data_IF_733592844055
#
_entry.id   IF_733592844055
#
_cell.length_a   1.000
_cell.length_b   1.000
_cell.length_c   1.000
_cell.angle_alpha   90.00
_cell.angle_beta   90.00
_cell.angle_gamma   90.00
#
_symmetry.space_group_name_H-M   'P 1'
#
loop_
_entity.id
_entity.type
_entity.pdbx_description
1 polymer ?
#
# COMPACT_ATOMS: atom_id res chain seq x y z
N UNK A 1 -4.45 -13.19 -7.14
CA UNK A 1 -4.09 -11.47 -7.15
C UNK A 1 -5.46 -10.39 -6.59
N UNK A 2 -5.22 -9.88 -5.87
CA UNK A 2 -6.25 -8.73 -5.49
C UNK A 2 -6.05 -7.31 -5.65
N UNK A 3 -6.86 -6.23 -6.02
CA UNK A 3 -6.49 -5.28 -6.20
C UNK A 3 -7.88 -4.61 -5.00
N UNK A 4 -7.18 -3.88 -4.38
CA UNK A 4 -8.03 -2.65 -3.53
C UNK A 4 -8.35 -1.51 -4.42
N UNK A 5 -9.45 -1.02 -4.39
CA UNK A 5 -9.60 0.38 -5.43
C UNK A 5 -10.68 1.31 -4.57
N UNK A 6 -10.67 1.94 -5.49
CA UNK A 6 -11.57 3.56 -4.26
C UNK A 6 -10.92 3.60 -3.19
N UNK A 7 -9.63 3.88 -3.19
CA UNK A 7 -8.67 4.11 -2.29
C UNK A 7 -9.10 5.95 -2.07
N UNK A 8 -9.41 6.46 -3.31
CA UNK A 8 -9.08 7.85 -3.39
C UNK A 8 -10.71 8.42 -2.70
N UNK A 9 -11.60 7.47 -2.09
CA UNK A 9 -12.93 7.84 -1.72
C UNK A 9 -12.43 7.74 0.07
N UNK A 10 -11.86 7.23 0.63
CA UNK A 10 -11.23 7.15 1.83
C UNK A 10 -10.30 8.00 2.00
N UNK A 11 -9.97 9.48 1.12
CA UNK A 11 -8.78 10.34 1.74
C UNK A 11 -9.61 11.96 1.23
N UNK A 12 -10.77 11.57 0.07
CA UNK A 12 -10.46 12.88 -0.15
C UNK A 12 -12.54 13.08 -0.20
N UNK A 13 -13.25 12.10 0.07
CA UNK A 13 -14.41 11.94 0.21
C UNK A 13 -15.34 11.52 1.65
N UNK A 14 -14.27 11.05 2.38
CA UNK A 14 -14.48 10.39 4.32
C UNK A 14 -13.65 10.91 4.42
N UNK A 15 -13.82 11.33 5.89
CA UNK A 15 -13.02 11.59 6.66
C UNK A 15 -12.54 10.34 7.58
N UNK A 16 -12.18 9.21 6.98
CA UNK A 16 -11.74 8.27 7.54
C UNK A 16 -10.50 8.31 8.91
N UNK A 17 -10.43 8.05 9.25
CA UNK A 17 -9.44 7.78 10.08
C UNK A 17 -8.82 6.24 9.54
N UNK A 18 -7.40 6.89 9.62
CA UNK A 18 -6.17 5.92 8.69
C UNK A 18 -6.43 4.62 9.54
N UNK A 19 -6.49 4.47 10.40
CA UNK A 19 -6.37 3.01 11.09
C UNK A 19 -7.83 2.17 10.74
N UNK A 20 -8.82 3.11 10.72
CA UNK A 20 -10.18 2.42 10.12
C UNK A 20 -9.97 2.41 8.85
N UNK A 21 -9.65 2.98 8.02
CA UNK A 21 -9.33 2.71 6.66
C UNK A 21 -8.62 1.39 6.77
N UNK A 22 -7.77 0.83 7.51
CA UNK A 22 -6.81 -0.42 7.32
C UNK A 22 -7.35 -1.36 7.73
N UNK A 23 -8.20 -1.28 8.79
CA UNK A 23 -9.00 -2.33 9.01
C UNK A 23 -10.14 -2.51 7.98
N UNK A 24 -10.66 -1.86 7.72
CA UNK A 24 -11.80 -1.77 6.20
C UNK A 24 -10.51 -2.90 5.03
N UNK A 25 -9.54 -2.48 5.09
CA UNK A 25 -8.59 -3.04 3.86
C UNK A 25 -8.55 -4.72 4.26
N UNK A 26 -8.27 -4.62 5.38
CA UNK A 26 -8.01 -5.52 6.28
C UNK A 26 -9.37 -6.40 6.06
N UNK A 27 -10.13 -6.44 6.88
CA UNK A 27 -12.09 -6.99 6.31
C UNK A 27 -12.37 -7.57 5.02
N UNK A 28 -11.76 -6.45 4.10
CA UNK A 28 -12.00 -7.06 2.89
C UNK A 28 -10.98 -8.02 2.25
N UNK A 29 -10.12 -7.90 2.58
CA UNK A 29 -8.88 -9.33 2.13
C UNK A 29 -9.61 -10.63 2.86
N UNK A 30 -9.89 -10.27 3.90
CA UNK A 30 -10.39 -11.67 4.53
C UNK A 30 -11.74 -12.38 4.19
N UNK A 31 -12.30 -11.28 3.82
CA UNK A 31 -13.75 -11.78 3.25
C UNK A 31 -13.37 -12.24 2.19
N UNK A 32 -12.35 -11.82 0.72
CA UNK A 32 -12.00 -12.50 -0.44
C UNK A 32 -11.38 -13.61 0.13
N UNK A 33 -10.25 -13.87 1.07
CA UNK A 33 -9.87 -15.07 1.56
C UNK A 33 -11.43 -15.98 2.06
N UNK A 34 -11.63 -15.51 2.74
CA UNK A 34 -12.82 -16.47 2.92
C UNK A 34 -14.48 -17.03 1.65
N UNK A 35 -14.06 -16.27 0.68
CA UNK A 35 -14.70 -16.78 -0.96
C UNK A 35 -13.63 -17.87 -1.40
N UNK A 36 -12.66 -17.59 -1.35
CA UNK A 36 -11.33 -18.18 -2.25
C UNK A 36 -11.01 -19.33 -1.29
N UNK A 37 -11.10 -19.95 0.15
CA UNK A 37 -11.19 -20.69 0.76
C UNK A 37 -12.27 -21.58 0.65
N UNK A 38 -13.74 -21.29 0.25
CA UNK A 38 -14.65 -22.12 0.04
C UNK A 38 -14.36 -22.40 -1.18
N UNK A 39 -14.45 -22.39 -2.19
CA UNK A 39 -13.71 -22.88 -3.42
C UNK A 39 -12.42 -23.11 -3.81
N UNK A 40 -11.65 -23.71 -2.72
CA UNK A 40 -10.39 -24.35 -2.49
C UNK A 40 -10.32 -25.63 -3.91
N UNK A 41 -9.05 -26.02 -4.32
CA UNK A 41 -8.99 -26.96 -5.36
C UNK A 41 -7.51 -27.41 -4.87
N UNK A 42 -7.46 -28.22 -4.67
CA UNK A 42 -6.36 -28.96 -3.93
C UNK A 42 -5.22 -29.24 -4.99
N UNK A 43 -5.59 -29.14 -6.37
CA UNK A 43 -4.39 -29.12 -7.51
C UNK A 43 -3.86 -27.56 -7.39
N UNK A 44 -4.68 -26.80 -7.03
CA UNK A 44 -4.19 -25.39 -7.11
C UNK A 44 -3.16 -24.65 -5.85
N UNK A 45 -3.30 -25.83 -4.67
CA UNK A 45 -2.69 -25.33 -3.25
C UNK A 45 -2.71 -23.46 -2.97
N UNK A 46 -2.18 -23.72 -1.96
CA UNK A 46 -2.67 -21.82 -1.57
C UNK A 46 -2.91 -21.07 -2.79
N UNK A 47 -3.88 -20.67 -2.69
CA UNK A 47 -4.67 -19.71 -3.92
C UNK A 47 -5.16 -18.19 -3.10
N UNK A 48 -4.79 -17.71 -1.80
CA UNK A 48 -5.02 -16.99 -0.82
C UNK A 48 -4.47 -15.76 -0.99
N UNK A 49 -5.03 -14.47 -0.86
CA UNK A 49 -4.57 -13.04 -1.38
C UNK A 49 -3.70 -12.38 0.16
N UNK A 50 -2.55 -12.42 0.29
CA UNK A 50 -1.70 -11.53 1.36
C UNK A 50 -1.20 -10.56 0.95
N UNK A 51 -1.07 -9.24 1.85
CA UNK A 51 -0.34 -7.89 1.69
C UNK A 51 1.17 -7.89 1.25
N UNK A 52 1.90 -8.72 2.69
CA UNK A 52 2.97 -9.07 3.00
C UNK A 52 3.73 -10.39 2.05
N UNK A 53 2.57 -10.91 1.07
CA UNK A 53 3.18 -11.81 0.47
C UNK A 53 2.98 -11.32 -1.30
N UNK A 54 3.04 -9.78 -1.20
CA UNK A 54 3.10 -9.08 -2.77
C UNK A 54 1.47 -9.12 -3.31
N UNK A 55 0.67 -10.24 -3.12
CA UNK A 55 -0.60 -10.95 -3.95
C UNK A 55 -1.67 -9.99 -3.91
N UNK A 56 -1.75 -8.55 -2.99
CA UNK A 56 -2.64 -7.52 -2.70
C UNK A 56 -1.85 -6.14 -3.07
N UNK A 57 -2.35 -5.22 -3.60
CA UNK A 57 -2.24 -4.13 -3.83
C UNK A 57 -3.16 -3.38 -4.02
N UNK A 58 -2.82 -1.85 -3.83
CA UNK A 58 -4.11 -0.27 -3.25
C UNK A 58 -3.26 0.70 -3.56
N UNK A 59 -5.14 1.06 -4.10
CA UNK A 59 -4.77 2.39 -4.91
C UNK A 59 -6.25 2.68 -5.30
N UNK A 60 -6.28 4.04 -7.03
CA UNK A 60 -7.27 4.07 -7.06
C UNK A 60 -7.53 4.18 -8.77
N UNK A 61 -7.96 3.48 -9.37
CA UNK A 61 -8.18 3.31 -11.38
C UNK A 61 -8.40 4.83 -11.43
N UNK A 62 -9.49 5.30 -10.84
CA UNK A 62 -9.52 6.54 -11.08
C UNK A 62 -8.55 8.13 -10.85
N UNK A 63 -7.61 7.77 -10.57
CA UNK A 63 -7.19 8.81 -10.10
C UNK A 63 -5.46 8.11 -11.22
N UNK A 64 -5.40 7.14 -11.21
CA UNK A 64 -3.85 5.87 -12.04
C UNK A 64 -2.82 5.75 -10.89
N UNK A 65 -3.26 5.76 -9.56
CA UNK A 65 -1.94 5.44 -8.56
C UNK A 65 -2.53 4.24 -7.73
N UNK A 66 -1.57 3.52 -7.49
CA UNK A 66 -1.38 2.49 -6.94
C UNK A 66 -0.05 1.95 -6.00
N UNK A 67 -0.17 1.11 -5.51
CA UNK A 67 1.40 0.52 -4.64
C UNK A 67 1.13 -0.81 -3.96
N UNK A 68 2.23 -1.44 -3.78
CA UNK A 68 2.32 -2.64 -3.10
C UNK A 68 3.03 -2.65 -2.00
N UNK A 69 2.86 -3.45 -0.84
CA UNK A 69 4.33 -3.11 0.39
C UNK A 69 5.70 -3.17 -0.15
N UNK A 70 5.69 -3.59 -1.36
CA UNK A 70 7.12 -3.76 -2.03
C UNK A 70 7.70 -2.51 -2.06
N UNK A 71 6.79 -1.47 -2.46
CA UNK A 71 7.01 -0.25 -2.61
C UNK A 71 8.04 0.52 -1.28
N UNK A 72 7.22 0.33 -0.52
CA UNK A 72 7.53 0.98 0.57
C UNK A 72 8.47 0.28 1.92
N UNK A 73 8.60 -0.99 1.31
CA UNK A 73 9.71 -1.72 1.76
C UNK A 73 11.02 -1.24 1.25
N UNK A 74 10.98 -0.88 -0.63
CA UNK A 74 12.00 -0.16 -1.31
C UNK A 74 12.79 1.02 0.00
N UNK A 75 11.51 1.74 0.41
CA UNK A 75 11.98 3.21 0.39
C UNK A 75 12.61 3.17 1.75
N UNK A 76 12.05 2.06 2.95
CA UNK A 76 12.08 1.91 4.15
C UNK A 76 13.40 0.75 4.72
N UNK A 77 13.49 0.63 4.10
CA UNK A 77 14.66 -1.18 4.55
C UNK A 77 15.86 -0.37 4.16
N UNK A 78 16.58 0.37 3.52
CA UNK A 78 18.07 1.03 4.19
C UNK A 78 17.67 1.90 5.20
N UNK A 79 16.93 2.09 5.21
CA UNK A 79 16.50 3.47 6.32
C UNK A 79 16.77 2.77 7.93
N UNK A 80 15.52 1.17 8.27
CA UNK A 80 15.71 0.52 9.36
C UNK A 80 17.26 -0.37 9.17
N UNK A 81 17.62 -0.71 8.22
CA UNK A 81 18.62 -1.32 8.25
C UNK A 81 18.59 -2.58 8.01
N UNK A 82 17.24 -2.88 7.62
CA UNK A 82 16.80 -4.45 7.43
C UNK A 82 16.29 -4.94 6.04
N UNK A 83 16.51 -6.22 5.54
CA UNK A 83 16.32 -6.63 3.75
C UNK A 83 14.86 -5.83 3.79
N UNK A 84 15.04 -5.62 2.48
CA UNK A 84 13.55 -5.67 1.81
C UNK A 84 12.51 -6.46 2.33
N UNK A 85 12.35 -8.02 2.51
CA UNK A 85 11.27 -8.81 2.38
C UNK A 85 11.21 -8.88 4.21
N UNK A 86 12.22 -8.86 4.76
CA UNK A 86 11.46 -8.41 6.10
C UNK A 86 10.83 -7.12 6.33
N UNK A 87 11.43 -6.09 5.60
CA UNK A 87 10.56 -4.80 5.48
C UNK A 87 8.89 -4.68 5.35
N UNK A 88 8.71 -5.52 4.23
CA UNK A 88 7.24 -5.89 3.72
C UNK A 88 6.27 -6.67 4.30
N UNK A 89 7.08 -7.82 5.38
CA UNK A 89 6.37 -8.43 6.42
C UNK A 89 5.99 -7.47 8.14
N UNK A 90 6.69 -6.51 8.08
CA UNK A 90 6.85 -5.32 9.35
C UNK A 90 5.88 -4.66 8.71
N UNK A 91 5.47 -4.33 7.55
CA UNK A 91 4.28 -2.99 6.94
C UNK A 91 3.20 -3.52 6.56
N UNK A 92 2.75 -4.88 7.43
CA UNK A 92 1.20 -5.42 7.35
C UNK A 92 0.55 -6.11 8.81
N UNK A 93 -0.90 -5.94 9.06
CA UNK A 93 -0.70 -6.35 10.00
C UNK A 93 -0.17 -6.38 11.46
N UNK A 94 -0.43 -6.87 12.57
CA UNK A 94 -0.02 -5.91 13.74
C UNK A 94 1.69 -6.05 14.24
N UNK A 95 2.00 -5.31 13.52
CA UNK A 95 3.22 -4.71 13.75
C UNK A 95 3.14 -3.35 13.97
N UNK A 96 4.36 -2.48 15.11
CA UNK A 96 4.45 -1.39 15.52
C UNK A 96 5.97 -0.80 15.45
N UNK A 97 5.97 0.31 15.47
CA UNK A 97 7.18 0.81 15.29
C UNK A 97 7.43 1.59 16.22
N UNK A 98 8.56 1.33 17.66
CA UNK A 98 8.60 2.17 18.68
C UNK A 98 9.91 3.23 18.09
N UNK A 99 9.70 5.14 18.26
CA UNK A 99 10.55 5.19 17.82
C UNK A 99 11.29 5.88 19.02
N UNK A 100 10.99 5.71 20.30
CA UNK A 100 12.00 5.93 21.43
C UNK A 100 12.77 4.63 21.84
N UNK A 101 12.02 3.30 21.60
CA UNK A 101 12.81 2.48 21.94
C UNK A 101 13.93 1.88 20.59
N UNK A 102 13.13 2.21 19.44
CA UNK A 102 13.60 1.77 17.94
C UNK A 102 13.41 0.47 17.94
N UNK A 103 12.70 -0.21 18.08
CA UNK A 103 12.24 -1.23 18.06
C UNK A 103 10.97 -1.66 17.45
N UNK A 104 10.87 -2.69 17.19
CA UNK A 104 9.74 -3.57 16.16
C UNK A 104 8.46 -4.06 17.69
N UNK A 105 7.67 -3.95 17.56
CA UNK A 105 6.97 -4.84 18.41
C UNK A 105 5.46 -5.05 17.91
N UNK A 106 4.98 -5.93 18.64
CA UNK A 106 3.48 -6.94 18.16
C UNK A 106 2.39 -6.72 19.27
N UNK A 107 2.37 -5.59 19.76
CA UNK A 107 1.91 -4.52 20.77
C UNK A 107 1.63 -3.07 20.31
N UNK A 108 0.21 -2.94 20.13
CA UNK A 108 -0.26 -1.27 19.89
C UNK A 108 0.79 0.18 21.31
N UNK A 109 1.72 -0.92 22.12
CA UNK A 109 1.99 0.01 23.42
C UNK A 109 4.15 0.00 23.52
N UNK A 110 3.93 1.50 23.46
CA UNK A 110 5.42 1.44 24.11
C UNK A 110 6.10 1.39 25.13
N UNK A 111 7.71 1.33 24.95
CA UNK A 111 7.98 0.96 26.22
C UNK A 111 7.44 1.95 27.48
N UNK A 112 7.59 2.62 27.04
CA UNK A 112 7.12 4.12 28.23
C UNK A 112 5.85 3.46 29.00
N UNK A 113 4.86 3.00 27.85
CA UNK A 113 3.12 3.02 27.86
C UNK A 113 2.57 3.90 26.73
N UNK A 114 3.12 4.74 25.81
CA UNK A 114 2.68 5.72 24.98
C UNK A 114 1.75 4.51 23.88
N UNK A 115 0.91 5.00 23.67
CA UNK A 115 0.17 4.54 22.37
C UNK A 115 0.93 4.36 21.29
N UNK A 116 1.14 2.87 20.56
CA UNK A 116 2.17 3.44 19.13
C UNK A 116 0.98 3.32 17.60
N UNK A 117 1.56 3.43 16.92
CA UNK A 117 0.63 3.45 15.15
C UNK A 117 1.22 2.43 14.70
N UNK A 118 -0.01 1.43 14.34
CA UNK A 118 0.55 0.30 13.28
C UNK A 118 1.70 0.86 12.19
N UNK A 119 2.18 -0.24 11.75
CA UNK A 119 3.19 0.09 10.71
C UNK A 119 2.70 0.70 9.45
N UNK A 120 2.12 0.03 8.77
CA UNK A 120 0.98 0.48 7.62
C UNK A 120 0.52 1.49 7.79
N UNK A 121 -0.16 2.31 8.97
CA UNK A 121 -0.55 3.50 9.10
C UNK A 121 0.34 4.52 9.09
N UNK A 122 1.90 4.27 9.60
CA UNK A 122 2.28 4.98 10.42
C UNK A 122 3.49 5.31 9.04
N UNK A 123 3.91 4.07 8.35
CA UNK A 123 4.58 4.39 7.40
C UNK A 123 4.20 4.06 6.04
N UNK A 124 2.80 4.17 5.69
CA UNK A 124 2.29 3.99 4.63
C UNK A 124 1.00 4.80 4.19
N UNK A 125 -0.19 5.02 5.48
CA UNK A 125 -1.20 6.01 5.62
C UNK A 125 -1.08 6.71 5.34
N UNK A 126 -0.22 7.36 6.32
CA UNK A 126 -0.25 8.95 6.76
C UNK A 126 0.57 9.86 6.31
N UNK A 127 1.81 9.21 5.83
CA UNK A 127 2.60 10.15 4.35
C UNK A 127 1.80 10.36 3.20
N UNK A 128 0.55 9.33 3.11
CA UNK A 128 -0.38 9.87 1.91
C UNK A 128 -1.05 10.66 2.33
N UNK A 129 -2.60 10.15 3.44
CA UNK A 129 -2.88 11.50 3.89
C UNK A 129 -2.98 12.82 3.83
N UNK A 130 -1.10 13.09 4.65
CA UNK A 130 -0.52 14.23 4.61
C UNK A 130 -0.36 15.04 3.36
N UNK A 131 0.18 14.06 2.57
CA UNK A 131 0.35 14.68 1.27
C UNK A 131 -0.82 15.07 0.74
N UNK A 132 -1.88 13.96 0.44
CA UNK A 132 -2.95 14.56 -0.13
C UNK A 132 -3.85 15.66 0.63
N UNK A 133 -4.11 15.83 1.96
CA UNK A 133 -4.74 17.15 2.98
C UNK A 133 -3.84 18.61 2.38
N UNK A 134 -2.27 18.32 2.47
CA UNK A 134 -1.52 19.71 2.44
C UNK A 134 -1.32 20.06 0.65
N UNK A 135 -1.89 19.53 0.27
CA UNK A 135 -2.38 19.82 -1.62
C UNK A 135 -3.75 20.73 -1.59
N UNK A 136 -4.55 19.53 -1.17
CA UNK A 136 -6.05 20.33 -0.97
C UNK A 136 -6.13 21.53 -0.12
N UNK A 137 -5.53 22.38 0.95
CA UNK A 137 -5.06 23.09 1.77
C UNK A 137 -4.27 23.82 1.02
N UNK A 138 -3.72 24.07 -0.02
CA UNK A 138 -2.78 24.41 -1.13
C UNK A 138 -1.43 25.19 0.21
N UNK A 139 -1.62 24.02 1.36
CA UNK A 139 0.03 24.29 2.36
C UNK A 139 1.38 24.19 1.08
N UNK A 140 1.36 24.94 0.23
CA UNK A 140 2.60 24.73 -0.62
C UNK A 140 4.17 24.28 -0.13
N UNK A 141 4.85 24.98 0.89
CA UNK A 141 5.81 24.74 1.84
C UNK A 141 5.74 23.40 2.20
N UNK A 142 4.77 22.69 2.83
CA UNK A 142 4.60 21.98 3.15
C UNK A 142 4.72 20.57 2.36
N UNK A 143 3.96 20.59 1.36
CA UNK A 143 3.35 19.53 0.16
C UNK A 143 4.91 19.73 -0.15
N UNK A 144 5.73 20.91 -1.10
CA UNK A 144 6.61 20.97 -1.58
C UNK A 144 7.78 20.08 -0.82
N UNK A 145 8.13 20.45 0.05
CA UNK A 145 9.22 19.73 1.43
C UNK A 145 8.99 17.86 1.02
N UNK A 146 7.35 17.75 1.69
CA UNK A 146 7.11 16.14 1.71
C UNK A 146 7.63 15.86 -0.23
N UNK A 147 7.09 16.18 -1.14
CA UNK A 147 7.19 15.86 -2.95
C UNK A 147 9.03 15.52 -2.85
N UNK A 148 9.98 16.81 -2.57
CA UNK A 148 11.55 16.28 -2.65
C UNK A 148 11.72 15.70 -1.43
N UNK A 149 11.47 15.18 -0.44
CA UNK A 149 11.42 14.11 0.81
C UNK A 149 11.41 12.68 0.12
N UNK A 150 10.22 12.75 -0.63
CA UNK A 150 9.72 11.50 -1.36
C UNK A 150 9.98 10.89 -3.18
N UNK A 151 10.89 12.13 -2.82
CA UNK A 151 12.14 12.09 -4.87
C UNK A 151 10.32 12.49 -5.36
N UNK A 152 9.57 13.01 -5.70
CA UNK A 152 8.62 13.10 -5.68
C UNK A 152 8.74 14.43 -7.26
N UNK A 153 9.51 14.50 -8.72
CA UNK A 153 9.42 16.21 -9.26
C UNK A 153 7.95 16.24 -10.24
N UNK A 154 7.59 16.88 -10.31
CA UNK A 154 6.84 18.38 -10.72
C UNK A 154 7.56 18.93 -12.03
N UNK A 155 7.34 19.16 -12.79
CA UNK A 155 7.91 20.05 -14.13
C UNK A 155 6.68 20.82 -14.72
N UNK A 156 8.08 21.65 -15.72
CA UNK A 156 6.85 22.39 -16.10
C UNK A 156 5.80 23.41 -15.87
N UNK A 157 5.00 23.30 -16.56
CA UNK A 157 3.23 23.75 -16.12
C UNK A 157 2.51 22.97 -15.09
N UNK A 158 3.23 21.82 -14.94
CA UNK A 158 2.52 20.61 -13.93
C UNK A 158 2.79 21.35 -12.19
N UNK A 159 3.68 22.56 -12.41
CA UNK A 159 3.77 22.98 -10.81
C UNK A 159 2.65 24.56 -10.68
N UNK A 160 2.06 24.78 -11.27
CA UNK A 160 0.97 25.52 -11.62
C UNK A 160 -0.39 25.14 -11.38
N UNK A 161 -0.37 23.60 -11.04
CA UNK A 161 -1.50 22.83 -10.97
C UNK A 161 -2.11 23.31 -9.48
N UNK A 162 -3.12 23.08 -9.12
CA UNK A 162 -3.18 22.93 -7.71
C UNK A 162 -4.66 22.21 -7.73
N UNK A 163 -4.96 22.03 -6.33
CA UNK A 163 -5.92 21.05 -5.60
C UNK A 163 -6.17 20.05 -6.45
N UNK A 164 -6.96 19.65 -6.68
CA UNK A 164 -7.59 17.50 -6.89
C UNK A 164 -6.29 17.56 -8.26
N UNK A 165 -6.10 18.58 -9.37
CA UNK A 165 -5.42 18.92 -10.87
C UNK A 165 -4.11 17.93 -10.29
N UNK A 166 -3.68 19.25 -9.02
CA UNK A 166 -1.84 19.04 -8.88
C UNK A 166 -1.78 17.60 -7.91
N UNK A 167 -2.93 16.85 -7.25
CA UNK A 167 -3.13 15.79 -7.02
C UNK A 167 -2.83 15.04 -7.42
N UNK A 168 -3.52 14.38 -8.56
CA UNK A 168 -3.53 13.64 -9.47
C UNK A 168 -2.32 13.27 -10.10
N UNK A 169 -1.38 14.52 -10.58
CA UNK A 169 -0.67 14.29 -11.38
C UNK A 169 1.06 13.96 -9.96
N UNK A 170 0.70 14.57 -8.99
CA UNK A 170 1.88 13.96 -7.82
C UNK A 170 1.68 12.53 -7.81
N UNK A 171 0.20 12.18 -7.09
CA UNK A 171 0.16 10.58 -7.03
C UNK A 171 0.31 9.60 -8.33
N UNK A 172 0.36 9.64 -9.33
CA UNK A 172 0.53 9.15 -10.51
C UNK A 172 2.38 9.34 -10.88
N UNK A 173 3.11 10.45 -10.17
CA UNK A 173 4.20 10.18 -10.14
C UNK A 173 5.21 9.07 -9.35
N UNK A 174 4.10 9.38 -7.76
CA UNK A 174 4.63 9.08 -6.78
C UNK A 174 4.90 7.57 -6.87
N UNK A 175 3.11 6.86 -7.06
CA UNK A 175 2.76 5.65 -6.68
C UNK A 175 2.24 5.08 -8.10
N UNK A 176 2.67 4.89 -9.08
CA UNK A 176 2.08 4.97 -10.48
C UNK A 176 1.06 3.48 -10.78
N UNK A 177 -0.38 3.44 -10.39
CA UNK A 177 -0.79 1.97 -11.14
C UNK A 177 -0.44 0.92 -11.17
N UNK A 178 -0.25 1.21 -12.53
CA UNK A 178 0.83 0.46 -13.49
C UNK A 178 1.93 -0.11 -12.93
N UNK A 179 3.06 0.24 -12.33
CA UNK A 179 3.83 -0.15 -11.72
C UNK A 179 3.48 -1.70 -10.80
N UNK A 180 2.54 -0.52 -9.67
CA UNK A 180 1.81 -1.81 -9.15
C UNK A 180 1.12 -3.30 -8.85
N UNK A 181 0.50 -2.61 -10.42
CA UNK A 181 -0.43 -3.52 -11.23
C UNK A 181 0.63 -4.74 -11.83
N UNK A 182 1.84 -4.12 -12.79
CA UNK A 182 2.57 -4.99 -13.84
C UNK A 182 3.80 -5.80 -12.49
N UNK A 183 3.95 -5.18 -11.16
CA UNK A 183 4.99 -6.40 -10.31
C UNK A 183 4.21 -7.45 -10.18
N UNK A 184 2.79 -7.33 -9.64
CA UNK A 184 1.99 -8.62 -9.00
C UNK A 184 2.04 -9.86 -10.32
N UNK A 185 1.35 -8.94 -11.30
CA UNK A 185 1.14 -9.83 -12.61
C UNK A 185 2.57 -10.82 -12.77
N UNK A 186 3.58 -9.92 -12.84
CA UNK A 186 4.39 -10.47 -13.26
C UNK A 186 5.30 -11.66 -11.89
N UNK A 187 5.07 -11.46 -10.46
CA UNK A 187 5.78 -12.39 -10.02
C UNK A 187 4.62 -13.46 -9.54
N UNK A 188 3.41 -12.86 -9.56
CA UNK A 188 2.44 -14.21 -8.98
C UNK A 188 1.48 -14.95 -9.84
N UNK A 189 1.47 -14.28 -11.07
CA UNK A 189 0.79 -15.37 -12.13
C UNK A 189 1.56 -16.19 -13.19
N UNK A 190 0.57 -17.44 -12.56
CA UNK A 190 1.91 -18.59 -13.90
C UNK A 190 1.55 -18.15 -15.02
N UNK A 191 2.57 -18.98 -15.47
CA UNK A 191 3.21 -18.24 -17.54
C UNK A 191 2.27 -19.52 -17.90
N UNK A 192 1.55 -19.93 -18.78
CA UNK A 192 0.76 -20.75 -19.53
C UNK A 192 1.24 -22.17 -19.93
N UNK A 193 2.58 -22.16 -19.78
CA UNK A 193 3.17 -23.45 -19.38
C UNK A 193 2.96 -24.07 -18.19
N UNK A 194 3.29 -23.30 -16.91
CA UNK A 194 2.93 -23.26 -15.68
C UNK A 194 1.47 -23.93 -15.38
N UNK A 195 0.40 -23.16 -15.86
CA UNK A 195 -1.05 -23.29 -15.75
C UNK A 195 -1.30 -24.23 -16.58
N UNK A 196 -0.74 -24.63 -17.77
CA UNK A 196 -1.81 -26.24 -18.24
C UNK A 196 -1.59 -27.25 -17.93
N UNK A 197 -0.69 -27.23 -16.89
CA UNK A 197 -0.52 -28.51 -16.43
C UNK A 197 -1.69 -29.25 -15.50
N UNK A 198 -2.32 -28.07 -14.66
CA UNK A 198 -3.43 -28.28 -13.36
C UNK A 198 -4.94 -28.30 -14.56
N UNK A 199 -4.51 -27.23 -15.67
CA UNK A 199 -6.15 -26.61 -16.08
C UNK A 199 -6.21 -27.76 -17.15
N UNK A 200 -5.40 -29.05 -17.86
CA UNK A 200 -6.09 -29.88 -18.64
C UNK A 200 -6.93 -30.68 -18.57
N UNK A 201 -6.62 -31.35 -17.11
CA UNK A 201 -7.27 -31.87 -16.76
C UNK A 201 -9.02 -31.61 -16.18
N UNK A 202 -9.23 -30.30 -16.14
CA UNK A 202 -10.01 -29.46 -16.21
C UNK A 202 -11.07 -29.22 -16.82
N UNK A 203 -10.42 -28.80 -18.37
CA UNK A 203 -11.02 -28.41 -19.40
C UNK A 203 -11.65 -29.79 -20.29
#
# INVERSE_FOLDING_TARGET
VLMVNKLDRAFLELPLDPEDAYQNFQRTIETANVIIATYEDELLGDVQVYPEKGTVGFGSGLHGWGFTLSKFADMYASKFGVAKERMVQKLWGDNFYDPKSKKWKKNPQGEDGSPLRRAFVQFILDPIYKLLDSIMKDEAEKYNKMMKSLGILVKGDEKDLKNKNLLKVVMRKFLPASEALLEKLVVHLPSPVKAQKYRVENL
#
